data_IF_504355362472
#
_entry.id   IF_504355362472
#
_cell.length_a   1.000
_cell.length_b   1.000
_cell.length_c   1.000
_cell.angle_alpha   90.00
_cell.angle_beta   90.00
_cell.angle_gamma   90.00
#
_symmetry.space_group_name_H-M   'P 1'
#
loop_
_entity.id
_entity.type
_entity.pdbx_description
1 polymer ?
#
# COMPACT_ATOMS: atom_id res chain seq x y z
N UNK A 1 13.18 3.18 -4.18
CA UNK A 1 12.29 2.45 -5.11
C UNK A 1 11.43 1.71 -4.43
N UNK A 2 10.49 1.16 -4.15
CA UNK A 2 9.61 -0.10 -3.46
C UNK A 2 10.17 -0.87 -4.91
N UNK A 3 10.73 -2.23 -3.89
CA UNK A 3 10.81 -2.99 -5.19
C UNK A 3 9.93 -4.24 -4.75
N UNK A 4 9.32 -4.81 -5.67
CA UNK A 4 8.39 -5.82 -5.17
C UNK A 4 8.92 -7.22 -5.02
N UNK A 5 8.73 -7.42 -3.95
CA UNK A 5 10.17 -8.36 -3.54
C UNK A 5 9.06 -9.81 -3.56
N UNK A 6 8.33 -9.88 -3.90
CA UNK A 6 8.15 -11.46 -3.55
C UNK A 6 6.33 -11.92 -4.49
N UNK A 7 6.44 -12.55 -5.24
CA UNK A 7 4.83 -12.93 -5.97
C UNK A 7 4.43 -14.62 -5.33
N UNK A 8 3.82 -14.97 -4.60
CA UNK A 8 3.06 -15.80 -3.92
C UNK A 8 1.79 -16.37 -4.02
N UNK A 9 1.63 -17.55 -4.85
CA UNK A 9 0.13 -17.87 -4.33
C UNK A 9 -0.29 -18.24 -2.99
N UNK A 10 -1.41 -17.80 -2.32
CA UNK A 10 -1.79 -18.19 -1.31
C UNK A 10 -3.61 -18.37 -1.13
N UNK A 11 -4.18 -19.54 -1.38
CA UNK A 11 -5.10 -20.68 -1.59
C UNK A 11 -5.77 -19.66 -2.48
N UNK A 12 -4.96 -20.08 -3.62
CA UNK A 12 -5.44 -19.63 -5.26
C UNK A 12 -5.88 -18.39 -5.91
N UNK A 13 -5.28 -17.22 -4.32
CA UNK A 13 -4.96 -16.05 -4.97
C UNK A 13 -3.50 -15.59 -5.28
N UNK A 14 -3.18 -14.43 -6.09
CA UNK A 14 -1.91 -13.67 -6.27
C UNK A 14 -1.53 -13.00 -5.03
N UNK A 15 -0.66 -12.89 -4.43
CA UNK A 15 -0.36 -11.95 -3.32
C UNK A 15 0.99 -11.41 -3.71
N UNK A 16 0.76 -10.57 -3.88
CA UNK A 16 2.21 -9.64 -4.26
C UNK A 16 2.97 -8.38 -2.39
N UNK A 17 3.98 -8.90 -2.72
CA UNK A 17 4.40 -8.54 -0.89
C UNK A 17 5.40 -7.06 -1.67
N UNK A 18 5.14 -6.32 -1.16
CA UNK A 18 6.24 -4.98 -0.90
C UNK A 18 6.53 -4.11 0.53
N UNK A 19 8.21 -4.27 0.11
CA UNK A 19 8.03 -3.26 1.75
C UNK A 19 8.25 -1.47 1.28
N UNK A 20 7.08 -0.93 2.08
CA UNK A 20 6.56 0.23 2.78
C UNK A 20 8.07 0.36 3.12
N UNK A 21 8.21 1.74 3.17
CA UNK A 21 9.64 2.47 4.02
C UNK A 21 9.28 2.65 5.53
N UNK A 22 9.75 2.81 6.27
CA UNK A 22 9.80 2.94 7.91
C UNK A 22 8.92 4.54 7.69
N UNK A 23 9.34 5.39 6.97
CA UNK A 23 8.99 7.25 7.13
C UNK A 23 7.63 7.10 6.50
N UNK A 24 7.22 6.16 5.73
CA UNK A 24 5.98 6.52 4.77
C UNK A 24 4.35 5.41 6.57
N UNK A 25 5.12 4.89 7.10
CA UNK A 25 4.34 4.01 8.26
C UNK A 25 4.36 4.62 9.13
N UNK A 26 5.53 5.64 9.52
CA UNK A 26 5.55 6.35 10.88
C UNK A 26 4.43 8.30 10.37
N UNK A 27 4.74 8.22 8.99
CA UNK A 27 3.65 9.38 8.36
C UNK A 27 2.36 9.08 8.44
N UNK A 28 1.98 8.43 8.17
CA UNK A 28 0.64 7.64 8.25
C UNK A 28 0.23 7.31 9.51
N UNK A 29 1.08 6.96 10.65
CA UNK A 29 0.70 6.56 11.76
C UNK A 29 -0.27 5.06 11.88
N UNK A 30 0.36 4.26 10.94
CA UNK A 30 0.06 3.37 10.53
C UNK A 30 0.53 2.01 11.70
N UNK A 31 -0.94 1.28 11.66
CA UNK A 31 -0.69 0.48 12.89
C UNK A 31 -0.41 -0.77 12.48
N UNK A 32 0.09 -2.01 12.75
CA UNK A 32 0.44 -3.25 12.27
C UNK A 32 -1.06 -4.21 12.52
N UNK A 33 -1.62 -4.30 11.01
CA UNK A 33 -2.94 -5.51 10.87
C UNK A 33 -4.02 -4.11 10.50
N UNK A 34 -3.59 -3.20 10.72
CA UNK A 34 -4.70 -2.35 9.70
C UNK A 34 -4.84 -2.52 8.32
N UNK A 35 -6.12 -1.94 7.66
CA UNK A 35 -5.97 -2.12 6.51
C UNK A 35 -5.24 -1.02 6.09
N UNK A 36 -4.44 -0.62 4.47
CA UNK A 36 -4.22 0.74 3.83
C UNK A 36 -5.15 0.44 2.36
N UNK A 37 -5.61 1.80 2.08
CA UNK A 37 -6.15 1.75 0.99
C UNK A 37 -5.14 2.29 -0.18
N UNK A 38 -4.86 1.91 -1.30
CA UNK A 38 -4.02 2.28 -1.89
C UNK A 38 -4.92 2.69 -3.26
N UNK A 39 -5.27 3.81 -3.86
CA UNK A 39 -5.58 4.55 -5.04
C UNK A 39 -4.48 4.60 -6.55
N UNK A 40 -4.58 4.25 -7.64
CA UNK A 40 -4.32 4.99 -8.62
C UNK A 40 -4.97 5.62 -9.04
N UNK A 41 -3.89 6.81 -9.72
CA UNK A 41 -5.01 8.00 -10.36
C UNK A 41 -3.67 8.61 -11.44
N UNK A 42 -4.27 9.57 -12.65
CA UNK A 42 -3.43 10.53 -13.37
C UNK A 42 -3.98 11.43 -12.97
N UNK A 43 -2.46 12.75 -13.07
CA UNK A 43 -2.71 13.67 -12.82
C UNK A 43 -2.19 14.12 -13.82
N UNK A 44 -2.88 14.83 -15.04
CA UNK A 44 -2.06 15.17 -16.22
C UNK A 44 -1.40 13.75 -16.91
N UNK A 45 -0.09 13.84 -16.78
CA UNK A 45 0.84 12.94 -17.89
C UNK A 45 1.26 12.18 -17.05
N UNK A 46 0.85 12.02 -15.50
CA UNK A 46 1.63 11.37 -14.31
C UNK A 46 1.03 10.72 -13.87
N UNK A 47 0.82 9.46 -13.97
CA UNK A 47 0.89 8.06 -12.82
C UNK A 47 1.31 8.28 -11.58
N UNK A 48 -0.17 8.36 -10.53
CA UNK A 48 0.62 9.01 -9.12
C UNK A 48 -0.54 7.79 -8.05
N UNK A 49 0.18 6.65 -7.24
CA UNK A 49 -0.12 6.34 -6.29
C UNK A 49 -0.58 7.23 -5.60
N UNK A 50 -1.48 6.89 -4.57
CA UNK A 50 -2.00 7.66 -3.12
C UNK A 50 -2.00 6.46 -2.39
N UNK A 51 -1.48 6.21 -1.49
CA UNK A 51 -1.83 5.30 0.01
C UNK A 51 -2.15 6.21 1.01
N UNK A 52 -3.54 5.52 1.31
CA UNK A 52 -4.30 5.97 2.65
C UNK A 52 -4.20 5.11 4.02
N UNK A 53 -4.34 5.89 5.25
CA UNK A 53 -5.04 4.50 5.82
C UNK A 53 -6.44 4.61 5.72
N UNK A 54 -6.66 2.96 6.32
CA UNK A 54 -8.57 3.35 6.59
C UNK A 54 -8.55 4.05 7.53
N UNK A 55 -9.52 5.12 7.53
CA UNK A 55 -10.22 5.38 9.24
C UNK A 55 -11.17 4.74 9.37
N UNK A 56 -11.59 3.92 9.74
CA UNK A 56 -12.63 3.63 11.08
C UNK A 56 -13.36 5.21 11.24
N UNK A 57 -14.17 5.15 10.31
CA UNK A 57 -15.46 6.35 11.46
C UNK A 57 -16.04 5.68 12.33
N UNK A 58 -16.00 5.16 13.64
CA UNK A 58 -16.47 4.78 14.83
C UNK A 58 -17.93 5.80 15.20
#
# INVERSE_FOLDING_TARGET
MPKLQRIKRSNGSVVFSVNIPLEIIEELCWEKGADLIITWTNIGDKDIMIIEKEETNG
#
